data_IF_639101304757
#
_entry.id   IF_639101304757
#
_cell.length_a   1.000
_cell.length_b   1.000
_cell.length_c   1.000
_cell.angle_alpha   90.00
_cell.angle_beta   90.00
_cell.angle_gamma   90.00
#
_symmetry.space_group_name_H-M   'P 1'
#
loop_
_entity.id
_entity.type
_entity.pdbx_description
1 polymer ?
#
# COMPACT_ATOMS: atom_id res chain seq x y z
N UNK A 1 -10.47 -7.35 -18.57
CA UNK A 1 -11.65 -6.15 -18.90
C UNK A 1 -11.85 -5.66 -17.71
N UNK A 2 -11.64 -4.28 -17.07
CA UNK A 2 -12.67 -3.30 -15.94
C UNK A 2 -13.36 -2.51 -16.39
N UNK A 3 -14.02 -2.76 -15.99
CA UNK A 3 -15.09 -1.67 -16.05
C UNK A 3 -15.56 -0.56 -15.22
N UNK A 4 -15.11 0.77 -15.98
CA UNK A 4 -14.47 2.01 -15.43
C UNK A 4 -16.36 2.69 -16.00
N UNK A 5 -16.82 2.68 -16.93
CA UNK A 5 -17.91 4.23 -17.11
C UNK A 5 -19.15 4.35 -16.66
N UNK A 6 -19.46 3.35 -15.54
CA UNK A 6 -20.41 3.63 -14.43
C UNK A 6 -20.62 4.93 -13.44
N UNK A 7 -21.41 5.47 -13.70
CA UNK A 7 -21.59 6.60 -12.94
C UNK A 7 -22.38 6.50 -11.52
N UNK A 8 -21.60 7.42 -10.66
CA UNK A 8 -21.52 6.80 -9.03
C UNK A 8 -22.70 7.67 -8.71
N UNK A 9 -24.10 7.21 -9.07
CA UNK A 9 -25.08 8.22 -8.26
C UNK A 9 -25.38 8.21 -7.07
N UNK A 10 -25.34 6.81 -6.45
CA UNK A 10 -25.28 6.75 -4.84
C UNK A 10 -24.37 7.18 -4.18
N UNK A 11 -23.21 8.04 -4.60
CA UNK A 11 -22.04 8.63 -3.72
C UNK A 11 -22.51 10.13 -3.76
N UNK A 12 -23.45 10.61 -4.39
CA UNK A 12 -23.62 12.00 -5.04
C UNK A 12 -22.80 12.87 -6.03
N UNK A 13 -22.24 13.79 -6.15
CA UNK A 13 -21.42 14.19 -7.06
C UNK A 13 -19.75 13.85 -7.26
N UNK A 14 -19.54 12.20 -6.07
CA UNK A 14 -18.24 12.16 -6.08
C UNK A 14 -18.23 10.73 -6.99
N UNK A 15 -17.01 11.01 -7.83
CA UNK A 15 -16.47 9.63 -8.55
C UNK A 15 -15.72 8.93 -8.07
N UNK A 16 -16.30 7.71 -7.06
CA UNK A 16 -16.24 6.95 -6.66
C UNK A 16 -14.63 6.18 -7.17
N UNK A 17 -14.37 6.13 -8.38
CA UNK A 17 -13.51 5.27 -9.03
C UNK A 17 -12.04 6.49 -8.21
N UNK A 18 -11.92 7.71 -8.24
CA UNK A 18 -11.33 8.71 -8.39
C UNK A 18 -11.29 9.24 -6.82
N UNK A 19 -11.50 8.18 -5.95
CA UNK A 19 -11.37 8.50 -4.49
C UNK A 19 -10.16 7.73 -4.13
N UNK A 20 -9.23 8.39 -3.46
CA UNK A 20 -8.48 8.17 -2.50
C UNK A 20 -8.31 7.24 -1.83
N UNK A 21 -7.49 5.68 -2.13
CA UNK A 21 -7.60 4.88 -1.22
C UNK A 21 -5.82 4.81 -0.79
N UNK A 22 -5.50 4.77 0.56
CA UNK A 22 -4.08 4.52 0.76
C UNK A 22 -3.58 5.32 0.03
N UNK A 23 -3.58 6.53 -0.03
CA UNK A 23 -2.71 7.22 -1.44
C UNK A 23 -2.75 6.99 -3.02
N UNK A 24 -3.78 5.76 -3.40
CA UNK A 24 -4.30 5.96 -4.82
C UNK A 24 -5.36 6.18 -5.04
N UNK A 25 -5.57 6.62 -6.42
CA UNK A 25 -7.20 6.06 -6.94
C UNK A 25 -7.87 4.72 -6.86
N UNK A 26 -9.04 4.38 -6.54
CA UNK A 26 -9.77 3.61 -6.06
C UNK A 26 -9.66 2.50 -7.26
N UNK A 27 -9.89 2.90 -8.38
CA UNK A 27 -9.41 2.08 -9.81
C UNK A 27 -8.22 1.71 -10.12
N UNK A 28 -7.51 1.96 -9.31
CA UNK A 28 -5.54 1.68 -9.53
C UNK A 28 -4.99 0.67 -9.21
N UNK A 29 -6.26 0.42 -7.64
CA UNK A 29 -5.86 -1.31 -7.02
C UNK A 29 -6.60 -2.04 -8.12
N UNK A 30 -7.55 -1.89 -8.88
CA UNK A 30 -8.08 -3.43 -9.73
C UNK A 30 -6.92 -3.36 -10.98
N UNK A 31 -6.48 -2.14 -11.22
CA UNK A 31 -5.65 -2.23 -12.21
C UNK A 31 -4.20 -2.80 -11.94
N UNK A 32 -3.68 -2.98 -10.78
CA UNK A 32 -2.62 -3.37 -10.32
C UNK A 32 -2.57 -4.72 -10.03
N UNK A 33 -4.12 -5.51 -9.63
CA UNK A 33 -4.31 -6.84 -9.04
C UNK A 33 -4.58 -7.38 -10.61
N UNK A 34 -4.89 -7.06 -11.68
CA UNK A 34 -5.03 -7.55 -12.86
C UNK A 34 -3.36 -7.83 -13.41
N UNK A 35 -2.64 -6.50 -13.50
CA UNK A 35 -1.54 -6.50 -14.03
C UNK A 35 -0.46 -7.55 -13.11
N UNK A 36 -0.41 -7.97 -11.94
CA UNK A 36 -0.07 -8.98 -10.94
C UNK A 36 -0.63 -10.31 -11.15
N UNK A 37 -1.54 -10.69 -11.40
CA UNK A 37 -2.57 -11.57 -11.81
C UNK A 37 -1.90 -12.48 -13.25
N UNK A 38 -1.38 -14.34 -12.89
CA UNK A 38 -0.21 -14.48 -13.83
C UNK A 38 -1.32 -14.81 -15.16
N UNK A 39 -2.78 -15.44 -14.86
CA UNK A 39 -3.62 -15.73 -15.79
C UNK A 39 -4.24 -14.43 -16.93
N UNK A 40 -3.46 -13.58 -16.76
CA UNK A 40 -3.75 -12.00 -17.29
C UNK A 40 -3.28 -12.07 -18.38
N UNK A 41 -3.18 -12.04 -19.62
CA UNK A 41 -2.54 -11.28 -20.80
C UNK A 41 -2.63 -10.04 -21.26
N UNK A 42 -3.42 -9.27 -21.14
CA UNK A 42 -3.42 -8.07 -21.33
C UNK A 42 -4.61 -7.56 -20.49
N UNK A 43 -5.09 -5.71 -20.55
CA UNK A 43 -5.55 -5.38 -19.88
C UNK A 43 -6.94 -4.30 -20.25
N UNK A 44 -7.79 -4.04 -20.45
CA UNK A 44 -8.74 -3.18 -21.65
C UNK A 44 -9.77 -2.55 -19.98
N UNK A 45 -9.76 -1.50 -20.12
CA UNK A 45 -10.18 -0.52 -19.41
C UNK A 45 -11.32 0.36 -20.25
N UNK A 46 -12.74 0.00 -19.57
CA UNK A 46 -14.32 0.65 -20.33
C UNK A 46 -14.08 1.76 -19.53
N UNK A 47 -13.72 3.12 -19.64
CA UNK A 47 -14.61 4.34 -19.59
C UNK A 47 -15.11 5.03 -19.77
N UNK A 48 -15.83 6.51 -19.33
CA UNK A 48 -16.38 7.60 -19.94
C UNK A 48 -15.72 8.67 -20.76
N UNK A 49 -16.34 9.02 -21.77
CA UNK A 49 -15.55 10.09 -22.37
C UNK A 49 -15.27 11.38 -21.90
N UNK A 50 -15.88 11.66 -20.36
CA UNK A 50 -15.03 12.60 -19.60
C UNK A 50 -14.26 12.29 -18.89
N UNK A 51 -13.73 11.30 -18.60
CA UNK A 51 -12.60 10.14 -17.81
C UNK A 51 -11.49 9.85 -18.46
N UNK A 52 -11.95 9.98 -19.88
CA UNK A 52 -10.87 8.99 -21.13
C UNK A 52 -9.45 9.41 -20.46
N UNK A 53 -8.84 10.90 -20.70
CA UNK A 53 -7.79 11.31 -20.57
C UNK A 53 -6.90 11.30 -18.89
N UNK A 54 -8.40 11.25 -18.16
CA UNK A 54 -7.83 11.31 -16.69
C UNK A 54 -6.97 9.94 -16.98
N UNK A 55 -8.06 8.69 -16.89
CA UNK A 55 -7.69 7.35 -16.62
C UNK A 55 -6.36 6.89 -17.21
N UNK A 56 -6.21 7.44 -19.10
CA UNK A 56 -4.79 7.16 -19.98
C UNK A 56 -3.72 7.90 -19.23
N UNK A 57 -3.70 9.16 -18.43
CA UNK A 57 -2.82 9.77 -17.75
C UNK A 57 -2.49 8.95 -16.69
N UNK A 58 -3.45 8.25 -15.80
CA UNK A 58 -2.89 7.50 -14.60
C UNK A 58 -2.59 6.47 -15.03
N UNK A 59 -2.95 5.50 -16.46
CA UNK A 59 -2.24 4.37 -17.08
C UNK A 59 -0.76 4.59 -17.09
N UNK A 60 -0.48 5.83 -18.15
CA UNK A 60 0.69 6.40 -18.38
C UNK A 60 2.01 6.48 -17.18
N UNK A 61 1.52 6.50 -15.72
CA UNK A 61 2.14 6.51 -14.81
C UNK A 61 2.45 5.39 -14.10
N UNK A 62 1.97 4.68 -14.29
CA UNK A 62 2.27 2.99 -13.84
C UNK A 62 3.19 2.27 -14.15
N UNK A 63 3.51 1.87 -13.54
CA UNK A 63 4.84 0.62 -14.55
C UNK A 63 4.19 -0.33 -14.29
N UNK A 64 3.25 -0.53 -15.03
CA UNK A 64 2.56 -1.96 -15.55
C UNK A 64 3.44 -2.45 -16.49
N UNK A 65 3.39 -4.57 -16.63
CA UNK A 65 3.87 -5.32 -16.87
C UNK A 65 3.19 -5.99 -18.40
N UNK A 66 1.85 -5.56 -18.21
CA UNK A 66 0.62 -5.71 -18.84
C UNK A 66 0.50 -4.67 -20.26
N UNK A 67 0.19 -5.19 -21.47
CA UNK A 67 -0.30 -4.18 -22.03
C UNK A 67 -1.73 -3.66 -21.38
N UNK A 68 -2.12 -2.44 -21.57
CA UNK A 68 -3.31 -1.88 -21.43
C UNK A 68 -3.91 -1.16 -22.59
N UNK A 69 -5.43 -0.90 -23.05
CA UNK A 69 -5.76 -0.56 -23.94
C UNK A 69 -7.26 0.02 -22.90
N UNK A 70 -7.83 1.55 -23.84
CA UNK A 70 -9.03 2.24 -23.37
C UNK A 70 -9.94 1.96 -24.33
N UNK A 71 -10.90 1.83 -23.96
CA UNK A 71 -12.37 1.79 -24.77
C UNK A 71 -13.66 2.52 -24.06
N UNK A 72 -14.25 3.31 -24.87
CA UNK A 72 -15.24 3.85 -24.40
C UNK A 72 -16.48 2.64 -24.29
N UNK A 73 -17.06 2.86 -23.07
CA UNK A 73 -18.03 2.59 -22.42
C UNK A 73 -19.50 3.17 -23.37
N UNK A 74 -20.73 2.10 -23.40
CA UNK A 74 -22.28 2.76 -23.86
C UNK A 74 -22.93 2.76 -22.83
N UNK A 75 -24.15 3.34 -23.29
CA UNK A 75 -25.58 3.82 -22.35
C UNK A 75 -25.60 2.36 -21.26
N UNK A 76 -25.21 1.52 -21.32
CA UNK A 76 -25.61 0.30 -20.20
C UNK A 76 -24.19 -0.78 -20.41
N UNK A 77 -24.37 -1.52 -19.03
CA UNK A 77 -23.09 -2.31 -18.81
C UNK A 77 -23.27 -3.13 -19.74
N UNK A 78 -24.12 -3.53 -20.51
CA UNK A 78 -24.00 -4.70 -21.71
C UNK A 78 -23.28 -4.48 -22.84
N UNK A 79 -23.64 -2.90 -22.98
CA UNK A 79 -23.06 -1.95 -24.36
C UNK A 79 -21.53 -1.91 -24.32
N UNK A 80 -21.23 -1.20 -22.94
CA UNK A 80 -19.54 -1.34 -22.04
C UNK A 80 -19.02 -2.40 -22.63
N UNK A 81 -19.35 -3.68 -22.16
CA UNK A 81 -18.53 -5.22 -22.19
C UNK A 81 -18.54 -5.15 -23.88
N UNK A 82 -19.77 -5.00 -24.71
CA UNK A 82 -19.71 -5.31 -26.18
C UNK A 82 -18.61 -4.39 -26.73
N UNK A 83 -18.35 -3.43 -26.08
CA UNK A 83 -17.39 -2.36 -27.57
C UNK A 83 -16.20 -2.80 -26.68
N UNK A 84 -15.53 -3.43 -25.68
CA UNK A 84 -14.72 -3.78 -25.74
C UNK A 84 -14.11 -5.06 -25.96
N UNK A 85 -15.24 -6.31 -26.30
CA UNK A 85 -15.39 -7.32 -27.09
C UNK A 85 -14.96 -7.72 -28.76
N UNK A 86 -15.51 -5.72 -29.13
CA UNK A 86 -14.77 -5.72 -30.54
C UNK A 86 -13.11 -5.42 -30.62
N UNK A 87 -12.40 -4.79 -29.37
CA UNK A 87 -11.18 -4.55 -29.74
C UNK A 87 -10.35 -5.88 -29.00
N UNK A 88 -11.54 -7.04 -28.86
CA UNK A 88 -10.28 -8.09 -28.06
C UNK A 88 -10.42 -9.43 -28.73
N UNK A 89 -9.13 -9.93 -29.05
CA UNK A 89 -9.30 -11.32 -29.87
C UNK A 89 -8.51 -12.09 -28.98
N UNK A 90 -9.48 -12.40 -28.24
CA UNK A 90 -8.99 -13.71 -26.73
C UNK A 90 -10.02 -14.75 -26.68
N UNK A 91 -9.51 -16.14 -26.49
CA UNK A 91 -10.56 -16.98 -26.19
C UNK A 91 -11.34 -16.51 -25.32
N UNK A 92 -11.09 -16.35 -23.45
CA UNK A 92 -11.56 -15.95 -23.13
C UNK A 92 -11.86 -14.27 -22.36
N UNK A 93 -12.55 -13.74 -21.90
CA UNK A 93 -12.63 -12.53 -21.04
C UNK A 93 -12.79 -12.70 -19.63
N UNK A 94 -11.97 -11.75 -18.71
CA UNK A 94 -12.51 -11.43 -17.61
C UNK A 94 -12.99 -10.25 -17.46
N UNK A 95 -13.91 -10.23 -17.11
CA UNK A 95 -15.24 -8.61 -16.77
C UNK A 95 -15.19 -8.56 -14.67
N UNK A 96 -14.55 -6.79 -14.86
CA UNK A 96 -14.42 -7.35 -13.73
C UNK A 96 -14.77 -5.95 -13.25
N UNK A 97 -15.39 -5.71 -12.40
CA UNK A 97 -15.98 -3.85 -11.82
C UNK A 97 -14.92 -3.38 -11.39
N UNK A 98 -14.10 -2.24 -11.92
CA UNK A 98 -13.66 -1.16 -11.06
C UNK A 98 -13.81 -1.14 -10.11
N UNK A 99 -15.20 -1.04 -9.66
CA UNK A 99 -15.78 -0.50 -8.40
C UNK A 99 -15.32 -1.80 -6.91
N UNK A 100 -14.32 -2.93 -7.44
CA UNK A 100 -14.00 -3.44 -6.58
C UNK A 100 -12.78 -3.81 -6.17
N UNK A 101 -12.16 -2.61 -5.26
CA UNK A 101 -10.57 -2.07 -5.42
C UNK A 101 -10.13 -3.56 -4.59
N UNK A 102 -10.70 -4.04 -3.83
CA UNK A 102 -9.94 -5.37 -2.97
C UNK A 102 -10.07 -6.69 -3.48
N UNK A 103 -9.81 -6.81 -4.76
CA UNK A 103 -9.88 -7.80 -5.80
C UNK A 103 -8.34 -8.26 -5.73
N UNK A 104 -7.71 -9.56 -5.27
CA UNK A 104 -6.28 -10.35 -4.83
C UNK A 104 -6.18 -10.95 -6.66
N UNK A 105 -4.33 -10.85 -6.88
CA UNK A 105 -4.40 -11.40 -8.36
C UNK A 105 -4.66 -13.03 -8.43
N UNK A 106 -4.21 -13.68 -7.22
CA UNK A 106 -5.10 -14.95 -6.59
C UNK A 106 -5.96 -15.31 -7.26
N UNK A 107 -7.43 -14.45 -6.83
CA UNK A 107 -8.62 -15.15 -6.80
C UNK A 107 -9.01 -14.61 -8.26
N UNK A 108 -8.22 -13.94 -9.02
CA UNK A 108 -8.35 -13.42 -10.43
C UNK A 108 -7.95 -14.72 -10.98
N UNK A 109 -6.46 -15.12 -10.82
CA UNK A 109 -6.12 -16.66 -11.70
C UNK A 109 -7.26 -17.43 -11.25
N UNK A 110 -7.60 -17.60 -9.87
CA UNK A 110 -8.81 -19.25 -9.70
C UNK A 110 -9.09 -18.93 -10.69
N UNK A 111 -10.15 -18.37 -11.28
CA UNK A 111 -11.86 -18.26 -11.82
C UNK A 111 -11.08 -18.11 -12.80
N UNK A 112 -10.37 -17.64 -13.19
CA UNK A 112 -9.29 -17.53 -15.09
C UNK A 112 -9.05 -19.84 -15.13
N UNK A 113 -8.42 -19.97 -14.07
CA UNK A 113 -8.19 -21.59 -14.17
C UNK A 113 -9.44 -22.30 -14.34
N UNK A 114 -10.38 -21.84 -13.42
CA UNK A 114 -11.64 -22.94 -13.25
C UNK A 114 -12.34 -22.46 -14.49
N UNK A 115 -12.27 -21.35 -15.36
CA UNK A 115 -12.87 -21.54 -16.84
C UNK A 115 -12.61 -21.91 -17.99
N UNK A 116 -11.25 -22.38 -17.50
CA UNK A 116 -10.45 -23.52 -18.55
C UNK A 116 -11.21 -24.59 -18.60
N UNK A 117 -11.57 -25.21 -20.24
CA UNK A 117 -12.47 -26.34 -20.09
C UNK A 117 -13.52 -26.56 -19.75
N UNK A 118 -14.27 -25.11 -19.20
CA UNK A 118 -15.67 -24.76 -19.10
C UNK A 118 -15.93 -23.00 -19.81
N UNK A 119 -17.31 -23.28 -20.23
CA UNK A 119 -17.41 -21.91 -20.85
C UNK A 119 -17.77 -20.77 -19.72
N UNK A 120 -18.04 -20.93 -18.97
CA UNK A 120 -18.14 -19.53 -17.88
C UNK A 120 -17.30 -20.33 -16.32
N UNK A 121 -17.23 -19.24 -15.61
CA UNK A 121 -16.44 -19.25 -14.01
C UNK A 121 -16.87 -18.05 -13.42
N UNK A 122 -17.49 -17.81 -12.50
CA UNK A 122 -17.72 -16.72 -11.65
C UNK A 122 -16.61 -16.76 -9.87
N UNK A 123 -16.23 -15.99 -9.29
CA UNK A 123 -15.85 -15.78 -8.06
C UNK A 123 -17.70 -15.83 -7.55
N UNK A 124 -17.81 -16.35 -6.32
CA UNK A 124 -19.24 -16.15 -5.73
C UNK A 124 -19.59 -15.95 -3.83
N UNK A 125 -20.44 -16.06 -3.07
CA UNK A 125 -20.38 -16.31 -1.96
C UNK A 125 -21.75 -16.83 -1.41
N UNK A 126 -21.70 -17.61 -0.53
CA UNK A 126 -23.24 -18.36 0.24
C UNK A 126 -23.86 -17.03 0.53
N UNK A 127 -25.35 -16.61 0.50
CA UNK A 127 -25.91 -15.79 1.06
C UNK A 127 -25.87 -16.25 2.53
N UNK A 128 -25.17 -15.10 3.38
CA UNK A 128 -25.54 -15.39 5.16
C UNK A 128 -27.11 -14.73 5.55
N UNK A 129 -27.01 -13.40 5.03
CA UNK A 129 -28.32 -12.90 5.17
C UNK A 129 -29.98 -13.86 5.31
N UNK A 130 -30.35 -13.37 5.84
CA UNK A 130 -31.99 -13.71 5.46
C UNK A 130 -32.81 -12.91 4.39
N UNK A 131 -33.54 -13.56 3.52
CA UNK A 131 -33.57 -12.71 2.06
C UNK A 131 -35.88 -13.40 2.55
N UNK A 132 -35.80 -12.01 1.91
CA UNK A 132 -37.55 -12.28 1.78
C UNK A 132 -37.47 -10.79 0.47
N UNK A 133 -38.66 -11.53 -0.36
CA UNK A 133 -39.34 -10.35 -1.34
C UNK A 133 -40.49 -10.03 -0.28
N UNK A 134 -40.36 -8.47 -0.86
CA UNK A 134 -41.25 -7.43 -0.76
C UNK A 134 -41.87 -6.84 -1.93
N UNK A 135 -43.26 -6.70 -1.46
CA UNK A 135 -44.17 -5.39 -2.48
C UNK A 135 -44.60 -4.72 -1.25
N UNK A 136 -44.61 -3.25 -1.92
CA UNK A 136 -44.81 -1.62 -1.24
C UNK A 136 -44.74 -2.05 0.27
N UNK A 137 -42.81 -2.23 0.45
CA UNK A 137 -42.48 -2.20 1.79
C UNK A 137 -42.90 -3.34 2.86
N UNK A 138 -43.52 -4.22 2.17
CA UNK A 138 -44.40 -5.48 2.94
C UNK A 138 -43.70 -6.93 2.51
N UNK A 139 -43.23 -7.88 3.62
CA UNK A 139 -42.78 -9.06 3.22
C UNK A 139 -44.02 -9.72 2.45
N UNK A 140 -43.59 -10.34 1.68
CA UNK A 140 -44.73 -11.56 1.02
C UNK A 140 -44.02 -12.67 1.12
N UNK A 141 -42.97 -13.03 0.74
CA UNK A 141 -42.50 -14.03 0.42
C UNK A 141 -41.08 -14.21 1.48
N UNK A 142 -40.79 -15.42 2.42
CA UNK A 142 -39.24 -15.80 2.59
C UNK A 142 -38.82 -16.60 1.46
N UNK A 143 -37.22 -16.49 1.30
CA UNK A 143 -36.60 -17.28 0.37
C UNK A 143 -36.01 -17.81 1.08
N UNK A 144 -35.55 -19.09 0.56
CA UNK A 144 -34.64 -20.52 0.97
C UNK A 144 -33.75 -19.77 0.67
N UNK A 145 -32.55 -19.46 1.54
CA UNK A 145 -31.04 -19.09 1.12
C UNK A 145 -30.41 -20.21 0.72
N UNK A 146 -30.97 -21.74 0.98
CA UNK A 146 -29.37 -22.61 1.19
C UNK A 146 -29.28 -22.94 0.05
N UNK A 147 -29.84 -22.52 -1.26
CA UNK A 147 -29.23 -22.54 -2.43
C UNK A 147 -29.06 -20.84 -3.09
N UNK A 148 -28.90 -20.37 -2.41
CA UNK A 148 -29.07 -18.91 -3.20
C UNK A 148 -27.07 -18.71 -3.20
N UNK A 149 -26.54 -18.00 -3.89
CA UNK A 149 -25.52 -17.70 -3.90
C UNK A 149 -25.35 -16.07 -4.92
N UNK A 150 -24.53 -15.32 -3.91
CA UNK A 150 -24.23 -13.54 -4.50
C UNK A 150 -23.16 -13.83 -5.42
N UNK A 151 -22.91 -13.46 -6.13
CA UNK A 151 -22.19 -13.14 -7.57
C UNK A 151 -21.29 -12.38 -6.97
N UNK A 152 -19.79 -12.64 -7.43
CA UNK A 152 -19.06 -11.54 -7.42
C UNK A 152 -18.16 -11.21 -8.57
N UNK A 153 -17.01 -10.59 -9.14
CA UNK A 153 -16.59 -10.09 -10.49
C UNK A 153 -14.74 -10.60 -9.60
N UNK A 154 -14.19 -10.76 -10.68
CA UNK A 154 -14.42 -11.02 -12.02
C UNK A 154 -15.15 -12.20 -12.51
N UNK A 155 -15.64 -12.08 -13.39
CA UNK A 155 -16.50 -13.32 -14.24
C UNK A 155 -16.04 -13.55 -15.72
N UNK A 156 -15.61 -15.09 -15.99
CA UNK A 156 -14.69 -15.38 -16.95
C UNK A 156 -15.35 -15.69 -17.83
N UNK A 157 -15.67 -15.93 -18.77
CA UNK A 157 -16.87 -16.29 -19.71
C UNK A 157 -16.08 -16.43 -21.43
N UNK A 158 -16.03 -17.72 -21.89
CA UNK A 158 -15.82 -17.44 -23.11
C UNK A 158 -16.47 -16.88 -24.33
N UNK A 159 -15.37 -16.06 -25.17
CA UNK A 159 -15.80 -14.34 -25.88
C UNK A 159 -17.00 -15.22 -26.67
N UNK A 160 -16.66 -16.32 -27.81
CA UNK A 160 -18.28 -16.98 -28.63
C UNK A 160 -19.04 -16.83 -27.68
N UNK A 161 -19.07 -17.13 -26.20
CA UNK A 161 -20.49 -17.67 -25.73
C UNK A 161 -20.85 -16.44 -25.27
N UNK A 162 -20.14 -15.21 -24.58
CA UNK A 162 -20.62 -14.59 -24.69
C UNK A 162 -21.30 -13.51 -25.64
N UNK A 163 -20.77 -13.25 -26.92
CA UNK A 163 -21.06 -12.79 -28.15
C UNK A 163 -22.70 -13.38 -28.27
N UNK A 164 -22.69 -15.15 -28.46
CA UNK A 164 -23.82 -15.63 -28.58
C UNK A 164 -24.75 -15.19 -27.34
N UNK A 165 -24.54 -15.38 -26.48
CA UNK A 165 -25.57 -15.13 -25.56
C UNK A 165 -26.38 -13.58 -25.52
N UNK A 166 -25.60 -12.69 -25.92
CA UNK A 166 -25.92 -10.90 -25.84
C UNK A 166 -26.89 -10.91 -27.52
N UNK A 167 -26.48 -11.55 -28.28
CA UNK A 167 -27.38 -12.03 -28.84
C UNK A 167 -28.85 -12.62 -29.08
N UNK A 168 -28.59 -13.30 -27.66
CA UNK A 168 -30.35 -13.91 -27.88
C UNK A 168 -30.84 -13.06 -26.51
N UNK A 169 -30.06 -12.24 -26.13
CA UNK A 169 -31.03 -11.34 -24.69
C UNK A 169 -31.39 -10.32 -25.32
N UNK A 170 -30.87 -10.01 -26.40
CA UNK A 170 -31.18 -8.43 -27.74
C UNK A 170 -32.31 -9.66 -28.11
N UNK A 171 -32.38 -10.61 -29.50
CA UNK A 171 -33.95 -11.07 -29.54
C UNK A 171 -34.67 -10.78 -28.46
N UNK A 172 -34.57 -11.93 -27.21
CA UNK A 172 -35.56 -12.12 -26.47
C UNK A 172 -35.47 -10.61 -25.42
N UNK A 173 -35.55 -9.37 -25.46
CA UNK A 173 -35.42 -8.39 -24.71
C UNK A 173 -35.13 -8.38 -23.43
N UNK A 174 -33.68 -9.40 -23.12
CA UNK A 174 -33.79 -9.30 -21.90
C UNK A 174 -32.73 -8.63 -21.13
N UNK A 175 -33.48 -7.81 -19.48
CA UNK A 175 -32.33 -7.17 -18.80
C UNK A 175 -30.88 -7.83 -18.51
N UNK A 176 -30.02 -7.99 -18.91
CA UNK A 176 -29.07 -8.58 -18.12
C UNK A 176 -27.94 -7.63 -17.39
N UNK A 177 -27.87 -8.38 -16.28
CA UNK A 177 -27.40 -7.67 -14.63
C UNK A 177 -26.19 -7.93 -15.04
N UNK A 178 -25.27 -9.07 -15.41
CA UNK A 178 -23.99 -9.89 -15.17
C UNK A 178 -23.97 -10.63 -16.22
N UNK A 179 -22.33 -11.14 -16.28
CA UNK A 179 -22.19 -11.79 -17.77
C UNK A 179 -22.44 -12.91 -17.46
N UNK A 180 -22.95 -13.78 -16.08
CA UNK A 180 -22.65 -15.14 -16.57
C UNK A 180 -24.17 -15.13 -17.31
N UNK A 181 -25.15 -14.28 -17.34
CA UNK A 181 -26.54 -14.63 -17.60
C UNK A 181 -26.17 -14.93 -19.48
N UNK A 182 -25.28 -14.61 -19.70
CA UNK A 182 -25.03 -14.95 -21.68
C UNK A 182 -24.72 -16.38 -21.50
N UNK A 183 -24.16 -16.88 -20.50
CA UNK A 183 -23.98 -17.94 -20.58
C UNK A 183 -25.47 -19.14 -20.16
N UNK A 184 -25.92 -18.53 -18.86
CA UNK A 184 -27.52 -18.95 -19.02
C UNK A 184 -28.49 -18.76 -19.84
N UNK A 185 -28.11 -18.05 -20.52
CA UNK A 185 -29.01 -17.42 -21.23
C UNK A 185 -29.29 -18.69 -22.70
N UNK A 186 -27.91 -19.30 -22.81
CA UNK A 186 -27.66 -20.50 -23.94
C UNK A 186 -27.53 -21.45 -23.08
N UNK A 187 -28.07 -21.79 -22.17
CA UNK A 187 -27.84 -23.39 -21.08
C UNK A 187 -26.88 -24.38 -20.93
N UNK A 188 -26.27 -22.66 -20.62
CA UNK A 188 -24.71 -23.61 -20.60
C UNK A 188 -24.52 -23.50 -18.98
N UNK A 189 -23.58 -24.05 -18.33
CA UNK A 189 -23.27 -24.53 -17.23
C UNK A 189 -22.49 -23.02 -16.97
N UNK A 190 -22.22 -22.46 -15.76
CA UNK A 190 -21.69 -21.48 -15.22
C UNK A 190 -20.76 -22.33 -13.73
N UNK A 191 -19.92 -22.24 -13.66
CA UNK A 191 -18.56 -22.76 -12.59
C UNK A 191 -18.53 -21.67 -10.93
N UNK A 192 -19.09 -22.01 -10.20
CA UNK A 192 -18.68 -21.03 -9.00
C UNK A 192 -17.74 -21.49 -8.55
N UNK A 193 -16.39 -20.50 -8.12
CA UNK A 193 -15.38 -20.70 -7.34
C UNK A 193 -15.36 -19.75 -6.26
N UNK A 194 -15.14 -20.20 -5.19
CA UNK A 194 -15.15 -19.47 -3.98
C UNK A 194 -14.18 -17.91 -4.17
N UNK A 195 -15.13 -17.17 -3.68
CA UNK A 195 -14.80 -15.54 -3.65
C UNK A 195 -14.01 -15.36 -2.08
N UNK A 196 -14.01 -14.24 -2.14
CA UNK A 196 -13.88 -13.44 -0.70
C UNK A 196 -14.63 -12.08 -0.17
N UNK A 197 -15.17 -12.83 1.33
CA UNK A 197 -16.06 -11.23 1.74
C UNK A 197 -14.95 -10.00 1.76
N UNK A 198 -13.77 -10.08 1.62
CA UNK A 198 -12.93 -8.62 1.60
C UNK A 198 -13.40 -7.96 -0.22
N UNK A 199 -13.30 -8.87 -0.93
CA UNK A 199 -13.69 -8.17 -2.42
C UNK A 199 -15.24 -7.50 -2.37
N UNK A 200 -15.19 -6.62 -1.75
CA UNK A 200 -16.09 -5.71 -1.58
C UNK A 200 -16.67 -4.77 -2.96
N UNK A 201 -17.66 -4.48 -3.35
CA UNK A 201 -18.24 -3.77 -4.30
C UNK A 201 -18.45 -1.95 -3.55
N UNK A 202 -17.68 -1.29 -3.94
CA UNK A 202 -17.52 0.48 -3.13
C UNK A 202 -19.07 0.42 -4.08
N UNK A 203 -19.80 0.75 -2.87
CA UNK A 203 -20.99 1.02 -3.56
C UNK A 203 -22.09 2.84 -2.63
N UNK A 204 -21.69 2.31 -1.27
CA UNK A 204 -21.87 3.72 -0.28
C UNK A 204 -20.55 4.50 0.27
N UNK A 205 -20.85 5.68 0.96
CA UNK A 205 -19.65 5.96 1.68
C UNK A 205 -18.42 5.43 2.71
N UNK A 206 -19.96 4.89 2.98
CA UNK A 206 -19.29 3.54 4.08
C UNK A 206 -18.28 2.97 3.87
N UNK A 207 -18.11 2.10 2.51
CA UNK A 207 -17.63 1.04 1.56
C UNK A 207 -16.43 1.82 1.82
N UNK A 208 -15.95 3.17 1.04
CA UNK A 208 -14.79 3.69 1.17
C UNK A 208 -13.95 3.31 2.23
N UNK A 209 -14.40 3.48 3.48
CA UNK A 209 -13.48 3.67 4.84
C UNK A 209 -13.17 2.07 4.76
N UNK A 210 -14.00 0.95 4.46
CA UNK A 210 -13.43 -0.36 4.48
C UNK A 210 -12.90 -0.86 3.64
N UNK A 211 -13.05 -0.66 2.24
CA UNK A 211 -12.07 -1.07 1.34
C UNK A 211 -10.98 -0.56 1.92
N UNK A 212 -10.75 1.00 2.12
CA UNK A 212 -9.44 1.44 2.59
C UNK A 212 -8.82 0.50 4.16
N UNK A 213 -9.76 -0.23 4.63
CA UNK A 213 -8.85 -0.95 5.69
C UNK A 213 -8.56 -2.48 5.41
N UNK A 214 -9.16 -2.95 4.44
CA UNK A 214 -8.84 -4.23 3.86
C UNK A 214 -7.91 -3.88 3.49
N UNK A 215 -7.68 -2.86 2.51
CA UNK A 215 -5.88 -2.77 1.35
C UNK A 215 -5.07 -2.72 1.92
N UNK A 216 -5.18 -1.89 3.44
CA UNK A 216 -3.89 -1.64 4.23
C UNK A 216 -3.59 -3.11 5.23
N UNK A 217 -4.72 -4.28 5.52
CA UNK A 217 -4.44 -5.46 6.22
C UNK A 217 -4.08 -6.29 4.94
N UNK A 218 -4.18 -6.39 4.10
CA UNK A 218 -3.93 -7.19 2.27
C UNK A 218 -2.65 -6.83 2.19
N UNK A 219 -2.02 -5.97 2.39
CA UNK A 219 -0.48 -5.67 2.38
C UNK A 219 0.57 -6.36 3.32
N UNK A 220 0.97 -7.02 3.12
CA UNK A 220 1.94 -7.93 3.73
C UNK A 220 2.89 -7.08 4.19
N UNK A 221 2.68 -6.33 5.41
CA UNK A 221 4.00 -5.06 5.79
C UNK A 221 4.94 -5.89 6.25
N UNK A 222 5.91 -5.37 5.02
CA UNK A 222 7.58 -5.69 5.73
C UNK A 222 8.18 -5.01 6.72
N UNK A 223 8.37 -5.92 8.05
CA UNK A 223 9.05 -4.88 8.93
C UNK A 223 11.13 -5.75 9.12
N UNK A 224 11.45 -4.73 9.53
CA UNK A 224 13.01 -4.61 9.60
C UNK A 224 13.35 -4.02 10.31
N UNK A 225 14.35 -4.77 11.33
CA UNK A 225 14.98 -3.91 12.34
C UNK A 225 16.37 -3.62 12.37
N UNK A 226 17.13 -2.42 12.92
CA UNK A 226 18.54 -2.28 12.47
C UNK A 226 18.72 -1.95 14.42
N UNK A 227 20.50 -1.98 14.13
CA UNK A 227 20.90 -1.85 15.55
C UNK A 227 22.40 -1.16 15.15
N UNK A 228 22.31 0.11 15.86
CA UNK A 228 23.97 1.06 15.70
C UNK A 228 24.30 1.18 16.88
N UNK A 229 25.73 1.73 16.98
CA UNK A 229 26.66 1.53 17.90
C UNK A 229 27.62 2.77 17.20
N UNK A 230 28.05 3.58 18.44
CA UNK A 230 29.13 4.62 17.90
C UNK A 230 29.71 4.93 19.42
N UNK A 231 30.86 5.30 19.52
CA UNK A 231 31.48 5.78 20.71
C UNK A 231 32.40 6.96 20.15
N UNK A 232 32.82 7.97 20.38
CA UNK A 232 33.63 8.83 20.60
C UNK A 232 34.47 9.18 21.74
N UNK A 233 35.53 9.71 21.85
CA UNK A 233 36.46 10.23 23.14
C UNK A 233 36.03 11.75 23.82
N UNK A 234 35.34 11.40 24.92
CA UNK A 234 35.71 12.71 25.71
C UNK A 234 36.77 14.00 24.98
N UNK A 235 36.91 15.09 24.63
CA UNK A 235 37.42 16.50 24.85
C UNK A 235 37.10 17.75 25.05
N UNK A 236 38.05 18.05 26.10
CA UNK A 236 37.95 19.54 27.09
C UNK A 236 38.09 20.75 26.02
N UNK A 237 38.46 20.54 24.84
CA UNK A 237 38.72 21.69 23.35
C UNK A 237 37.13 21.92 22.53
N UNK A 238 36.61 20.63 22.64
CA UNK A 238 35.06 20.57 21.56
C UNK A 238 33.88 20.60 22.07
N UNK A 239 32.85 20.98 21.33
CA UNK A 239 31.22 21.58 22.21
C UNK A 239 30.95 19.79 22.15
N UNK A 240 29.96 19.87 23.20
CA UNK A 240 29.08 18.48 23.17
C UNK A 240 28.01 18.82 22.27
N UNK A 241 27.73 18.34 21.41
CA UNK A 241 26.46 17.79 20.95
C UNK A 241 25.94 16.18 21.12
N UNK A 242 24.15 16.21 21.17
CA UNK A 242 24.17 14.79 21.46
C UNK A 242 22.35 14.91 20.68
N UNK A 243 22.39 14.18 19.85
CA UNK A 243 20.87 14.01 19.36
C UNK A 243 20.84 15.34 18.58
N UNK A 244 21.66 16.07 18.22
CA UNK A 244 21.36 17.42 17.37
C UNK A 244 21.25 18.46 18.40
N UNK A 245 21.52 18.42 19.93
CA UNK A 245 21.40 19.85 20.19
C UNK A 245 22.31 20.00 21.02
N UNK A 246 23.11 21.19 21.24
CA UNK A 246 23.88 21.60 22.08
C UNK A 246 24.29 21.81 23.48
N UNK A 247 24.73 21.26 24.07
CA UNK A 247 25.24 20.77 25.72
C UNK A 247 25.88 22.01 25.98
N UNK A 248 25.26 23.47 26.09
CA UNK A 248 26.00 24.25 26.56
C UNK A 248 26.58 24.51 27.78
N UNK A 249 26.27 23.79 28.80
CA UNK A 249 26.75 23.32 30.45
C UNK A 249 27.32 22.34 30.36
N UNK A 250 27.88 21.53 29.15
CA UNK A 250 28.54 20.85 28.95
C UNK A 250 30.56 21.01 29.18
N UNK A 251 31.15 20.88 29.93
CA UNK A 251 32.33 20.81 29.94
C UNK A 251 33.56 20.30 29.46
N UNK A 252 32.63 19.04 28.32
CA UNK A 252 33.71 18.11 27.52
C UNK A 252 32.88 18.07 26.29
N UNK A 253 33.38 18.00 25.07
CA UNK A 253 32.57 17.41 24.29
C UNK A 253 33.02 16.41 23.40
N UNK A 254 32.80 16.17 22.25
CA UNK A 254 33.35 14.67 21.58
C UNK A 254 34.57 15.02 20.69
N UNK A 255 35.48 14.06 20.70
CA UNK A 255 36.55 14.33 19.26
C UNK A 255 35.39 13.17 17.74
N UNK A 256 35.90 13.96 16.66
CA UNK A 256 35.23 13.17 15.13
C UNK A 256 35.31 14.31 14.52
N UNK A 257 35.28 13.68 13.26
CA UNK A 257 35.77 14.38 11.64
C UNK A 257 34.05 15.15 11.72
N UNK A 258 33.09 15.43 11.91
CA UNK A 258 31.61 16.32 12.39
C UNK A 258 31.97 17.11 13.59
N UNK A 259 30.48 17.25 13.82
CA UNK A 259 29.92 18.03 15.53
C UNK A 259 29.96 16.99 16.21
N UNK A 260 30.76 15.15 15.87
CA UNK A 260 30.73 14.27 16.97
C UNK A 260 29.99 13.48 17.60
N UNK A 261 28.70 14.01 17.15
CA UNK A 261 26.74 13.33 17.59
C UNK A 261 27.20 11.32 17.77
N UNK A 262 27.28 11.54 18.66
CA UNK A 262 27.43 9.91 18.76
C UNK A 262 25.75 9.15 18.93
N UNK A 263 24.94 9.80 19.44
CA UNK A 263 23.78 9.77 19.42
C UNK A 263 22.91 9.56 18.05
N UNK A 264 23.32 10.60 17.28
CA UNK A 264 22.58 10.41 15.77
C UNK A 264 23.49 9.49 14.85
N UNK A 265 24.39 9.27 14.83
CA UNK A 265 25.61 8.86 14.30
C UNK A 265 24.85 6.98 14.57
N UNK A 266 25.14 6.19 16.00
CA UNK A 266 23.83 5.31 15.82
C UNK A 266 22.86 5.11 15.41
N UNK A 267 21.82 6.22 15.36
CA UNK A 267 20.62 6.20 14.77
C UNK A 267 20.61 5.81 12.92
N UNK A 268 21.71 6.97 12.99
CA UNK A 268 22.30 6.51 11.58
C UNK A 268 22.35 5.23 10.94
N UNK A 269 23.21 4.53 11.65
CA UNK A 269 23.40 3.24 11.41
C UNK A 269 22.20 2.31 11.75
N UNK A 270 21.79 2.59 12.38
CA UNK A 270 20.67 1.94 12.83
C UNK A 270 19.68 1.80 11.77
N UNK A 271 19.42 2.80 10.86
CA UNK A 271 18.08 2.75 10.36
C UNK A 271 18.97 2.21 9.11
N UNK A 272 20.18 2.79 8.28
CA UNK A 272 20.78 2.29 7.65
C UNK A 272 20.91 0.75 7.40
N UNK A 273 21.44 -0.20 8.55
CA UNK A 273 21.61 -1.24 8.86
C UNK A 273 20.41 -2.19 8.63
N UNK A 274 19.00 -1.80 9.18
CA UNK A 274 17.50 -2.07 8.90
C UNK A 274 17.35 -2.49 7.45
N UNK A 275 17.41 -1.38 6.75
CA UNK A 275 17.68 -1.58 5.13
C UNK A 275 18.70 -2.17 4.21
N UNK A 276 19.99 -2.92 5.13
CA UNK A 276 20.55 -3.28 4.05
C UNK A 276 21.66 -2.50 3.17
N UNK A 277 21.50 -1.27 3.76
CA UNK A 277 22.34 0.14 2.87
C UNK A 277 23.79 0.00 3.82
N UNK A 278 24.34 -0.73 4.67
CA UNK A 278 25.94 -0.04 5.15
C UNK A 278 25.40 0.70 6.10
N UNK A 279 26.55 1.53 6.34
CA UNK A 279 26.63 2.27 7.93
C UNK A 279 26.66 3.85 7.39
N UNK A 280 27.01 4.91 8.42
CA UNK A 280 26.97 5.88 7.77
C UNK A 280 28.64 6.18 7.04
N UNK A 281 29.30 5.51 7.57
CA UNK A 281 31.09 5.36 6.80
C UNK A 281 30.68 5.41 5.48
N UNK A 282 29.96 4.73 4.76
CA UNK A 282 29.95 4.01 3.41
C UNK A 282 29.02 5.17 2.60
N UNK A 283 28.10 5.74 3.37
CA UNK A 283 27.87 7.44 2.83
C UNK A 283 28.30 8.27 2.84
N UNK A 284 29.05 8.66 4.36
CA UNK A 284 29.85 9.82 4.72
C UNK A 284 31.17 9.56 4.79
N UNK A 285 31.70 8.95 4.07
CA UNK A 285 33.42 8.80 4.63
C UNK A 285 34.51 9.72 5.25
N UNK A 286 35.08 9.69 5.97
CA UNK A 286 35.95 10.40 7.09
C UNK A 286 36.78 11.08 5.68
N UNK A 287 37.39 10.22 4.81
CA UNK A 287 37.92 10.86 4.03
C UNK A 287 37.62 11.87 3.20
N UNK A 288 36.61 12.37 2.68
CA UNK A 288 35.84 13.33 2.08
C UNK A 288 35.83 14.54 2.73
N UNK A 289 36.13 15.55 2.60
CA UNK A 289 36.57 16.86 3.68
C UNK A 289 35.53 17.65 3.13
N UNK A 290 34.43 17.16 2.22
CA UNK A 290 33.26 18.13 2.45
C UNK A 290 32.37 17.55 3.54
N UNK A 291 32.48 16.56 4.60
CA UNK A 291 31.89 16.05 6.06
C UNK A 291 32.48 16.58 7.02
N UNK A 292 33.71 17.15 6.93
CA UNK A 292 34.50 17.68 7.68
C UNK A 292 33.58 19.26 8.63
N UNK A 293 33.32 18.80 9.91
CA UNK A 293 32.77 20.08 10.55
C UNK A 293 31.31 20.00 10.33
N UNK A 294 30.79 19.27 9.77
CA UNK A 294 29.24 19.07 9.36
C UNK A 294 28.38 18.50 10.28
N UNK A 295 27.16 19.13 10.78
CA UNK A 295 26.38 18.94 11.76
C UNK A 295 25.75 17.16 11.72
N UNK A 296 25.68 16.30 12.32
CA UNK A 296 25.84 14.88 12.41
C UNK A 296 23.79 15.12 12.36
N UNK A 297 23.44 15.85 12.29
CA UNK A 297 21.73 16.45 12.03
C UNK A 297 21.16 16.25 10.13
N UNK A 298 22.43 16.61 9.33
CA UNK A 298 22.31 16.70 8.43
C UNK A 298 22.07 15.32 7.32
N UNK A 299 23.25 14.59 7.84
CA UNK A 299 23.46 12.90 8.18
C UNK A 299 22.40 12.40 8.27
N UNK A 300 21.98 12.14 9.18
CA UNK A 300 19.89 11.79 9.50
C UNK A 300 19.36 12.58 9.01
N UNK A 301 19.14 13.69 8.41
CA UNK A 301 18.22 14.01 7.06
C UNK A 301 18.41 13.05 5.96
N UNK A 302 19.66 13.01 5.47
CA UNK A 302 19.95 12.26 4.16
C UNK A 302 19.98 10.61 4.20
N UNK A 303 20.29 9.99 5.48
CA UNK A 303 19.82 8.75 5.67
C UNK A 303 18.21 8.62 5.32
N UNK A 304 17.74 9.62 6.20
CA UNK A 304 16.23 9.62 6.24
C UNK A 304 15.36 9.71 4.26
N UNK A 305 16.16 10.51 4.00
CA UNK A 305 15.91 10.55 2.40
C UNK A 305 16.30 9.51 1.49
N UNK A 306 17.19 8.89 1.72
CA UNK A 306 17.79 7.25 1.10
C UNK A 306 16.60 6.22 1.68
N UNK A 307 16.12 6.15 2.93
CA UNK A 307 15.03 5.40 3.11
C UNK A 307 13.91 5.43 2.74
N UNK A 308 13.19 6.71 2.28
CA UNK A 308 12.22 6.88 1.64
C UNK A 308 12.57 6.60 0.01
N UNK A 309 13.69 7.01 -0.28
CA UNK A 309 13.68 6.69 -1.80
C UNK A 309 13.83 5.07 -1.97
N UNK A 310 14.14 4.07 -1.23
CA UNK A 310 13.88 3.05 -1.23
C UNK A 310 12.55 1.99 -0.81
N UNK A 311 11.89 2.93 -0.23
CA UNK A 311 10.14 3.26 -0.29
C UNK A 311 9.67 2.45 1.21
N UNK A 312 10.99 2.72 2.33
CA UNK A 312 10.61 2.61 3.48
C UNK A 312 10.62 3.81 4.92
N UNK A 313 9.40 3.26 5.29
CA UNK A 313 9.26 4.28 6.44
C UNK A 313 9.90 4.18 8.23
N UNK A 314 9.93 4.76 8.83
CA UNK A 314 10.87 4.85 9.97
C UNK A 314 9.62 4.55 10.80
N UNK A 315 9.34 3.27 11.50
CA UNK A 315 8.43 2.89 12.49
C UNK A 315 8.92 3.30 14.04
N UNK A 316 9.72 3.21 14.53
CA UNK A 316 10.39 4.19 15.56
C UNK A 316 11.42 3.83 15.75
N UNK A 317 12.19 4.34 16.65
CA UNK A 317 13.88 4.68 17.09
C UNK A 317 13.77 4.44 19.16
N UNK A 318 14.56 3.40 19.44
CA UNK A 318 14.78 3.36 20.71
C UNK A 318 16.47 3.55 20.74
N UNK A 319 17.10 4.29 21.61
CA UNK A 319 18.44 4.69 21.81
C UNK A 319 18.65 5.26 23.04
N UNK A 320 19.32 4.66 23.98
CA UNK A 320 20.43 4.90 24.81
C UNK A 320 21.78 5.41 24.52
N UNK A 321 22.12 6.31 24.97
CA UNK A 321 23.37 7.20 25.43
C UNK A 321 24.03 6.89 26.83
N UNK A 322 25.30 6.12 26.89
CA UNK A 322 26.11 5.80 28.31
C UNK A 322 27.11 6.47 28.43
N UNK A 323 27.02 7.63 29.40
CA UNK A 323 28.22 9.04 29.54
C UNK A 323 27.64 9.07 30.91
N UNK A 324 29.31 9.40 31.83
CA UNK A 324 29.17 10.09 33.07
C UNK A 324 28.46 11.16 32.59
N UNK A 325 29.12 12.51 32.00
CA UNK A 325 28.57 13.54 32.03
C UNK A 325 28.31 13.77 30.33
N UNK A 326 27.49 15.28 29.71
CA UNK A 326 26.46 15.53 30.53
C UNK A 326 25.60 14.78 30.92
N UNK A 327 24.63 15.46 31.78
CA UNK A 327 23.20 14.55 32.37
C UNK A 327 22.23 14.42 31.42
N UNK A 328 22.37 13.64 30.37
CA UNK A 328 21.28 14.00 29.24
C UNK A 328 19.40 14.18 29.54
N UNK A 329 18.97 13.43 30.46
CA UNK A 329 17.74 13.30 30.94
C UNK A 329 17.21 14.38 31.14
N UNK A 330 17.60 15.93 31.54
CA UNK A 330 16.87 16.74 31.73
C UNK A 330 16.48 17.34 30.26
N UNK A 331 17.37 17.32 29.32
CA UNK A 331 17.04 17.50 28.09
C UNK A 331 16.57 16.53 27.13
N UNK A 332 16.28 15.50 27.75
CA UNK A 332 15.62 14.79 26.88
C UNK A 332 14.29 14.75 25.78
N UNK A 333 13.84 15.46 26.37
CA UNK A 333 12.39 15.96 25.91
C UNK A 333 12.34 16.74 24.33
N UNK A 334 13.78 17.38 24.55
CA UNK A 334 14.43 18.45 23.32
C UNK A 334 15.09 17.63 22.60
N UNK A 335 15.88 16.67 23.20
CA UNK A 335 16.64 15.47 21.72
C UNK A 335 15.62 14.72 21.14
N UNK A 336 14.35 13.88 21.88
CA UNK A 336 13.44 13.72 20.86
C UNK A 336 12.52 14.41 20.27
N UNK A 337 12.05 15.39 20.62
CA UNK A 337 11.83 16.66 19.60
C UNK A 337 12.52 16.68 18.06
N UNK A 338 14.02 17.17 18.78
CA UNK A 338 14.70 17.24 17.30
C UNK A 338 14.95 16.12 16.22
N UNK A 339 15.09 14.95 17.27
CA UNK A 339 15.19 13.46 16.27
C UNK A 339 13.89 13.46 15.08
N UNK A 340 12.41 13.69 16.19
CA UNK A 340 11.30 13.37 15.58
C UNK A 340 10.92 14.52 14.76
N UNK A 341 11.73 15.65 14.08
CA UNK A 341 11.33 16.77 13.19
C UNK A 341 12.10 16.22 12.01
N UNK A 342 13.61 15.64 12.35
CA UNK A 342 14.67 15.49 11.79
C UNK A 342 14.00 14.74 10.54
N UNK A 343 13.45 13.21 11.38
CA UNK A 343 12.72 12.06 10.92
C UNK A 343 11.06 12.32 10.23
N UNK A 344 10.57 13.17 10.71
CA UNK A 344 9.36 13.52 9.87
C UNK A 344 8.27 12.60 10.59
N UNK A 345 8.54 12.59 12.07
CA UNK A 345 7.52 11.21 12.37
C UNK A 345 7.21 11.97 13.79
N UNK A 346 6.10 11.43 14.16
CA UNK A 346 5.83 11.65 15.56
C UNK A 346 6.75 11.50 16.98
N UNK A 347 6.41 12.42 18.08
CA UNK A 347 7.93 12.27 19.32
C UNK A 347 7.55 10.93 19.99
N UNK A 348 6.14 10.53 20.53
CA UNK A 348 6.07 9.29 20.75
C UNK A 348 6.75 7.93 20.26
N UNK A 349 7.04 8.38 18.77
CA UNK A 349 7.97 7.27 17.76
C UNK A 349 9.43 7.08 18.07
N UNK A 350 9.81 7.94 18.88
CA UNK A 350 11.08 8.61 19.82
C UNK A 350 11.28 8.21 20.93
N UNK A 351 12.62 7.57 21.21
CA UNK A 351 12.72 7.10 22.57
C UNK A 351 14.23 7.11 22.45
N UNK A 352 14.58 8.01 23.87
CA UNK A 352 16.17 8.49 24.36
C UNK A 352 16.17 8.08 25.66
N UNK A 353 16.90 7.39 26.29
CA UNK A 353 17.41 6.79 27.77
C UNK A 353 19.07 7.22 27.60
N UNK A 354 19.34 7.16 28.77
CA UNK A 354 20.26 7.29 29.26
C UNK A 354 20.92 6.77 30.46
N UNK A 355 22.23 5.95 30.71
CA UNK A 355 22.89 5.59 31.95
C UNK A 355 24.17 6.10 32.17
N UNK A 356 24.72 5.65 33.30
CA UNK A 356 25.95 5.90 33.11
C UNK A 356 26.84 4.20 33.06
N UNK A 357 28.44 4.29 33.26
CA UNK A 357 29.12 3.08 32.95
C UNK A 357 29.15 2.38 34.49
N UNK A 358 28.65 3.55 35.53
CA UNK A 358 28.20 2.89 36.80
C UNK A 358 30.33 2.95 37.35
N UNK A 359 31.31 3.55 36.83
CA UNK A 359 32.36 4.08 37.21
C UNK A 359 33.38 3.45 36.43
N UNK A 360 32.99 1.75 35.94
CA UNK A 360 33.74 0.83 34.93
C UNK A 360 33.79 0.95 33.75
N UNK A 361 35.70 0.76 33.67
CA UNK A 361 36.31 0.72 31.91
C UNK A 361 36.12 2.41 31.69
N UNK A 362 36.48 2.49 30.40
CA UNK A 362 36.84 4.09 30.00
C UNK A 362 35.76 4.80 29.50
N UNK A 363 34.08 4.39 29.43
CA UNK A 363 33.28 5.36 29.47
C UNK A 363 33.04 5.47 30.80
N UNK A 364 33.00 5.06 32.01
CA UNK A 364 33.08 5.08 33.33
C UNK A 364 34.02 5.67 34.24
N UNK A 365 35.10 6.18 33.13
CA UNK A 365 35.72 7.06 34.19
C UNK A 365 35.87 8.68 33.20
N UNK A 366 34.83 8.20 32.11
CA UNK A 366 34.50 9.95 31.65
C UNK A 366 35.72 10.03 30.25
N UNK A 367 36.26 8.91 29.78
CA UNK A 367 36.59 9.39 28.49
C UNK A 367 35.94 9.26 27.18
N UNK A 368 35.43 8.68 27.12
CA UNK A 368 34.56 8.44 26.27
C UNK A 368 32.85 8.51 26.54
N UNK A 369 32.22 8.87 25.40
CA UNK A 369 30.77 8.65 25.61
C UNK A 369 30.43 7.86 24.52
N UNK A 370 29.60 6.78 24.85
CA UNK A 370 29.04 5.75 23.42
C UNK A 370 26.98 6.08 23.68
N UNK A 371 26.73 5.54 22.32
CA UNK A 371 25.24 5.44 22.13
C UNK A 371 25.08 4.10 21.26
N UNK A 372 23.69 3.29 21.33
CA UNK A 372 22.99 2.36 20.99
C UNK A 372 21.94 2.71 20.54
N UNK A 373 21.81 2.58 19.25
CA UNK A 373 20.27 2.50 18.48
C UNK A 373 19.84 1.20 18.17
N UNK A 374 18.31 1.29 18.51
CA UNK A 374 17.34 0.41 17.40
C UNK A 374 16.53 0.82 16.90
N UNK A 375 16.59 0.78 15.65
CA UNK A 375 15.41 1.29 14.65
C UNK A 375 14.37 -0.06 13.81
N UNK A 376 13.33 0.33 13.85
CA UNK A 376 11.95 -0.27 13.28
C UNK A 376 11.52 0.52 11.79
N UNK A 377 11.60 -0.06 10.61
CA UNK A 377 11.35 0.61 9.79
C UNK A 377 10.29 -0.72 8.66
N UNK A 378 9.01 -0.03 7.89
CA UNK A 378 8.58 -1.00 7.70
C UNK A 378 7.88 -0.25 6.16
N UNK A 379 7.58 -1.27 5.57
CA UNK A 379 7.00 -1.01 3.27
C UNK A 379 5.91 -1.73 3.09
#
# INVERSE_FOLDING_TARGET
MILAAGRSERLGNVDKLWVTLNGKPLIQWSIEAFDSATEISAITLVTRSDTFDQLSDLVSKLNLTKSVSLVLGGASRMESVSNACYAIDTEYIAVHDGARPCITPALIDSVCSAARGNDCACLSLPVVETLVRTRDHRETERVDRANLTALQTPQVIRLSVWKAGKSVAELRSVDVTDDTHMATLLEKPVVHVAGDRNNIKVTYAADIALAGQILRTSRQMEYRTGFGYDIHQTSKTRECHLGGIHFTESSIGLLGHSDADVLLHAICDALLGAVALGDIGVHFPPSDDRHKGRASSEFLIEVHRLLKEHGWTVGNIDATVIAEAPKLMPRAHEVRAHISQLLDVSIDKVSVKATTNEGLGALGNGDGIAAHAVAMVYR
#
